data_IF_132459810623
#
_entry.id   IF_132459810623
#
_cell.length_a   1.000
_cell.length_b   1.000
_cell.length_c   1.000
_cell.angle_alpha   90.00
_cell.angle_beta   90.00
_cell.angle_gamma   90.00
#
_symmetry.space_group_name_H-M   'P 1'
#
loop_
_entity.id
_entity.type
_entity.pdbx_description
1 polymer ?
#
# COMPACT_ATOMS: atom_id res chain seq x y z
N UNK A 1 20.26 11.25 16.67
CA UNK A 1 18.89 10.54 16.81
C UNK A 1 18.21 10.81 15.35
N UNK A 2 18.42 11.13 14.66
CA UNK A 2 17.90 11.39 13.28
C UNK A 2 17.96 10.09 12.46
N UNK A 3 18.96 8.93 12.49
CA UNK A 3 19.13 8.12 11.66
C UNK A 3 17.89 7.18 12.69
N UNK A 4 17.92 7.38 13.79
CA UNK A 4 17.24 6.05 14.23
C UNK A 4 15.46 6.23 14.06
N UNK A 5 15.21 7.64 13.33
CA UNK A 5 13.96 8.21 13.16
C UNK A 5 13.59 7.52 11.86
N UNK A 6 14.76 8.12 10.96
CA UNK A 6 14.61 7.40 9.50
C UNK A 6 14.70 5.73 9.43
N UNK A 7 15.43 5.10 10.44
CA UNK A 7 15.24 3.63 10.55
C UNK A 7 13.75 2.82 10.55
N UNK A 8 12.98 4.18 12.00
CA UNK A 8 11.74 4.11 11.90
C UNK A 8 11.29 4.33 10.95
N UNK A 9 11.01 5.45 10.32
CA UNK A 9 10.25 5.83 9.44
C UNK A 9 10.40 4.50 8.11
N UNK A 10 11.56 4.29 7.79
CA UNK A 10 11.60 3.44 6.56
C UNK A 10 10.85 1.89 7.26
N UNK A 11 11.32 1.27 8.16
CA UNK A 11 10.61 0.12 8.97
C UNK A 11 8.63 0.19 8.20
N UNK A 12 8.48 1.91 9.10
CA UNK A 12 6.84 1.94 8.97
C UNK A 12 6.72 2.00 7.59
N UNK A 13 7.37 2.67 6.87
CA UNK A 13 6.80 2.34 5.49
C UNK A 13 7.09 1.33 4.70
N UNK A 14 8.11 0.54 4.72
CA UNK A 14 8.09 -0.97 4.17
C UNK A 14 6.65 -1.94 4.86
N UNK A 15 6.42 -1.62 5.81
CA UNK A 15 5.17 -2.38 6.82
C UNK A 15 4.01 -1.63 5.99
N UNK A 16 3.81 -0.17 5.63
CA UNK A 16 2.61 0.25 4.95
C UNK A 16 2.21 -0.14 3.66
N UNK A 17 3.95 -0.49 2.72
CA UNK A 17 3.61 -0.56 1.30
C UNK A 17 3.57 -2.10 1.40
N UNK A 18 3.82 -2.86 2.31
CA UNK A 18 3.48 -4.37 2.44
C UNK A 18 2.36 -4.63 2.56
N UNK A 19 1.15 -3.49 3.49
CA UNK A 19 0.12 -3.77 3.91
C UNK A 19 -0.66 -3.36 2.49
N UNK A 20 -0.76 -2.45 1.65
CA UNK A 20 -0.88 -1.84 0.97
C UNK A 20 -0.56 -2.95 -0.56
N UNK A 21 0.23 -3.33 -0.50
CA UNK A 21 0.15 -4.54 -1.22
C UNK A 21 -0.50 -5.55 -1.21
N UNK A 22 -0.36 -6.32 -0.20
CA UNK A 22 -1.60 -7.16 0.57
C UNK A 22 -3.53 -6.96 0.24
N UNK A 23 -3.41 -5.38 0.66
CA UNK A 23 -4.81 -4.94 0.48
C UNK A 23 -5.42 -4.79 -1.55
N UNK A 24 -4.59 -4.37 -1.34
CA UNK A 24 -4.60 -4.41 -3.32
C UNK A 24 -5.10 -5.77 -3.65
N UNK A 25 -3.69 -6.84 -3.42
CA UNK A 25 -4.40 -7.82 -4.08
C UNK A 25 -6.00 -8.35 -3.34
N UNK A 26 -5.99 -8.66 -2.06
CA UNK A 26 -7.43 -8.93 -1.68
C UNK A 26 -8.37 -8.45 -2.79
N UNK A 27 -8.50 -6.48 -2.60
CA UNK A 27 -8.84 -6.05 -3.44
C UNK A 27 -9.31 -6.49 -5.19
N UNK A 28 -8.23 -6.66 -5.38
CA UNK A 28 -8.13 -7.16 -7.15
C UNK A 28 -9.19 -8.62 -6.84
N UNK A 29 -9.24 -9.48 -6.19
CA UNK A 29 -9.63 -10.51 -6.22
C UNK A 29 -11.27 -10.22 -5.62
N UNK A 30 -11.71 -9.70 -4.48
CA UNK A 30 -13.07 -9.12 -4.66
C UNK A 30 -13.97 -8.66 -5.53
N UNK A 31 -13.08 -7.92 -6.25
CA UNK A 31 -13.32 -7.07 -7.73
C UNK A 31 -13.47 -7.87 -8.72
N UNK A 32 -12.89 -8.98 -8.72
CA UNK A 32 -13.19 -10.25 -9.95
C UNK A 32 -13.86 -11.01 -8.99
N UNK A 33 -14.51 -11.02 -8.01
CA UNK A 33 -15.45 -12.29 -7.54
C UNK A 33 -16.56 -12.15 -8.15
N UNK A 34 -17.52 -12.75 -9.09
CA UNK A 34 -18.78 -12.70 -9.64
C UNK A 34 -19.84 -12.70 -8.11
N UNK A 35 -19.91 -13.35 -7.05
CA UNK A 35 -20.59 -13.77 -6.20
C UNK A 35 -20.42 -12.40 -5.07
N UNK A 36 -19.84 -11.69 -4.97
CA UNK A 36 -19.68 -10.29 -4.18
C UNK A 36 -20.46 -9.53 -5.17
N UNK A 37 -21.94 -7.93 -4.32
CA UNK A 37 -22.62 -7.15 -5.33
C UNK A 37 -21.59 -6.85 -5.90
N UNK A 38 -22.40 -5.68 -6.70
CA UNK A 38 -21.54 -5.17 -8.17
C UNK A 38 -20.86 -3.59 -7.10
N UNK A 39 -21.43 -3.41 -6.15
CA UNK A 39 -21.65 -2.32 -5.06
C UNK A 39 -20.10 -2.45 -4.35
N UNK A 40 -20.10 -3.74 -3.62
CA UNK A 40 -18.92 -4.16 -3.30
C UNK A 40 -17.60 -4.21 -4.10
N UNK A 41 -17.82 -4.79 -5.50
CA UNK A 41 -16.67 -5.19 -6.20
C UNK A 41 -16.19 -3.77 -6.99
N UNK A 42 -16.68 -2.51 -6.81
CA UNK A 42 -16.66 -1.39 -7.11
C UNK A 42 -15.78 -0.57 -5.66
N UNK A 43 -16.56 -0.88 -4.89
CA UNK A 43 -15.50 -0.17 -3.80
C UNK A 43 -14.09 -1.00 -3.81
N UNK A 44 -13.77 -2.11 -4.04
CA UNK A 44 -12.61 -2.95 -4.29
C UNK A 44 -11.84 -2.27 -5.13
N UNK A 45 -12.58 -2.11 -6.05
CA UNK A 45 -11.71 -2.05 -7.30
C UNK A 45 -11.43 -0.24 -7.39
N UNK A 46 -12.24 0.60 -6.61
CA UNK A 46 -11.80 1.85 -6.12
C UNK A 46 -10.38 2.04 -4.89
N UNK A 47 -10.73 0.93 -3.82
CA UNK A 47 -9.50 0.88 -3.22
C UNK A 47 -8.46 0.04 -3.64
N UNK A 48 -8.19 -1.15 -4.47
CA UNK A 48 -7.26 -1.47 -5.46
C UNK A 48 -6.51 -0.34 -6.09
N UNK A 49 -6.87 0.79 -6.26
CA UNK A 49 -6.19 2.20 -7.39
C UNK A 49 -5.93 2.49 -5.97
N UNK A 50 -6.28 2.83 -4.75
CA UNK A 50 -5.98 3.63 -3.85
C UNK A 50 -4.83 3.26 -3.23
N UNK A 51 -4.66 1.69 -3.01
CA UNK A 51 -3.67 1.11 -2.27
C UNK A 51 -2.57 1.51 -3.23
N UNK A 52 -2.49 1.18 -4.98
CA UNK A 52 -1.90 1.28 -6.00
C UNK A 52 -0.96 2.58 -5.67
N UNK A 53 -2.17 3.25 -5.27
CA UNK A 53 -0.79 5.07 -4.95
C UNK A 53 -0.02 4.81 -3.88
N UNK A 54 -1.08 4.36 -2.66
CA UNK A 54 -0.43 4.42 -1.47
C UNK A 54 1.11 3.82 -1.85
N UNK A 55 1.12 2.49 -2.26
CA UNK A 55 2.32 1.54 -2.28
C UNK A 55 3.03 2.22 -3.11
N UNK A 56 2.99 3.09 -4.44
CA UNK A 56 4.06 3.34 -5.18
C UNK A 56 4.36 5.18 -4.50
N UNK A 57 3.56 5.62 -3.47
CA UNK A 57 4.09 6.92 -2.63
C UNK A 57 4.68 6.33 -1.55
N UNK A 58 4.62 5.52 -1.12
CA UNK A 58 5.49 4.35 0.28
C UNK A 58 6.68 4.43 -0.12
N UNK A 59 6.72 3.51 -1.26
CA UNK A 59 8.19 3.10 -2.50
C UNK A 59 8.90 4.06 -2.34
N UNK A 60 8.22 5.44 -2.82
CA UNK A 60 9.53 6.27 -3.46
C UNK A 60 9.70 7.27 -2.04
N UNK A 61 8.91 7.22 -0.81
CA UNK A 61 9.17 7.71 0.38
C UNK A 61 10.54 6.87 0.82
N UNK A 62 10.39 5.49 0.76
CA UNK A 62 10.92 4.78 1.27
C UNK A 62 12.86 4.60 0.74
N UNK A 63 12.37 4.72 -0.88
CA UNK A 63 13.64 4.92 -1.24
C UNK A 63 14.63 6.59 -1.13
N UNK A 64 13.57 7.43 -0.71
CA UNK A 64 14.31 8.68 -0.53
C UNK A 64 14.88 8.59 0.82
N UNK A 65 14.38 7.65 2.02
CA UNK A 65 14.75 8.02 3.08
C UNK A 65 15.87 7.02 3.67
N UNK A 66 16.16 6.07 2.22
CA UNK A 66 16.81 4.92 2.08
C UNK A 66 18.14 5.63 1.66
N UNK A 67 18.22 6.59 0.87
CA UNK A 67 19.50 7.33 0.23
C UNK A 67 19.47 8.14 1.46
N UNK A 68 19.01 9.15 2.25
CA UNK A 68 19.25 10.00 3.47
C UNK A 68 19.33 9.00 4.49
N UNK A 69 19.55 7.67 4.28
CA UNK A 69 20.69 7.50 5.57
C UNK A 69 22.05 7.14 5.02
#
# INVERSE_FOLDING_TARGET
MESLKQAGNYVAETVQQATSGASKEANKEVAKDGNVPISTRATAAKDALGDKIDETTHDKKADVHKEAI
#
